data_IF_988818700760
#
_entry.id   IF_988818700760
#
_cell.length_a   1.000
_cell.length_b   1.000
_cell.length_c   1.000
_cell.angle_alpha   90.00
_cell.angle_beta   90.00
_cell.angle_gamma   90.00
#
_symmetry.space_group_name_H-M   'P 1'
#
loop_
_entity.id
_entity.type
_entity.pdbx_description
1 polymer ?
#
# COMPACT_ATOMS: atom_id res chain seq x y z
N UNK A 1 -7.75 22.91 -33.66
CA UNK A 1 -6.23 21.64 -33.05
C UNK A 1 -7.35 20.82 -31.81
N UNK A 2 -7.39 19.77 -32.26
CA UNK A 2 -7.63 18.33 -31.40
C UNK A 2 -5.70 18.03 -31.36
N UNK A 3 -5.80 18.33 -29.80
CA UNK A 3 -4.11 17.96 -29.52
C UNK A 3 -4.77 16.19 -28.84
N UNK A 4 -5.04 15.34 -29.97
CA UNK A 4 -4.98 13.65 -29.30
C UNK A 4 -4.04 13.62 -28.70
N UNK A 5 -4.03 13.88 -26.90
CA UNK A 5 -3.00 13.15 -26.26
C UNK A 5 -3.03 11.73 -26.20
N UNK A 6 -2.19 11.41 -27.21
CA UNK A 6 -1.51 9.87 -27.26
C UNK A 6 -1.45 9.87 -25.37
N UNK A 7 -2.00 8.90 -25.31
CA UNK A 7 -2.14 8.36 -24.24
C UNK A 7 -1.01 7.14 -24.81
N UNK A 8 0.12 7.85 -24.39
CA UNK A 8 1.58 6.52 -24.27
C UNK A 8 1.12 5.34 -23.56
N UNK A 9 1.13 4.36 -23.91
CA UNK A 9 0.80 3.22 -23.43
C UNK A 9 1.99 2.81 -22.56
N UNK A 10 1.60 3.38 -21.15
CA UNK A 10 2.55 3.51 -19.86
C UNK A 10 2.64 1.89 -20.06
N UNK A 11 3.98 1.71 -20.46
CA UNK A 11 5.32 0.13 -20.56
C UNK A 11 5.14 0.10 -19.04
N UNK A 12 4.38 -0.58 -18.71
CA UNK A 12 4.66 -1.20 -17.21
C UNK A 12 6.53 -1.85 -17.53
N UNK A 13 7.08 -1.11 -16.85
CA UNK A 13 8.38 -1.48 -16.73
C UNK A 13 8.71 -2.14 -15.70
N UNK A 14 9.95 -3.37 -15.46
CA UNK A 14 9.93 -4.39 -14.44
C UNK A 14 10.22 -3.20 -13.01
N UNK A 15 10.68 -1.73 -13.17
CA UNK A 15 11.19 -0.78 -12.56
C UNK A 15 9.74 -0.57 -11.74
N UNK A 16 8.52 -0.69 -12.48
CA UNK A 16 6.73 0.29 -11.58
C UNK A 16 6.57 -0.98 -11.04
N UNK A 17 6.52 -2.02 -11.67
CA UNK A 17 6.10 -2.98 -11.09
C UNK A 17 6.47 -3.39 -9.53
N UNK A 18 8.36 -3.19 -9.56
CA UNK A 18 8.94 -3.47 -8.30
C UNK A 18 8.34 -2.01 -7.00
N UNK A 19 8.33 -1.21 -7.65
CA UNK A 19 7.30 -0.08 -6.64
C UNK A 19 5.99 -0.48 -6.33
N UNK A 20 5.32 -0.59 -7.33
CA UNK A 20 4.12 -1.09 -6.44
C UNK A 20 4.24 -2.39 -6.03
N UNK A 21 5.09 -3.18 -5.74
CA UNK A 21 4.66 -4.56 -5.26
C UNK A 21 5.41 -4.02 -3.90
N UNK A 22 6.47 -2.86 -3.58
CA UNK A 22 7.13 -2.33 -2.47
C UNK A 22 6.18 -1.82 -1.25
N UNK A 23 5.59 -1.43 -2.65
CA UNK A 23 4.53 -0.20 -1.77
C UNK A 23 3.48 -0.42 -1.11
N UNK A 24 2.47 -1.74 -2.15
CA UNK A 24 1.55 -2.78 -1.53
C UNK A 24 2.18 -3.73 -0.80
N UNK A 25 3.22 -4.43 -0.10
CA UNK A 25 3.93 -4.70 1.09
C UNK A 25 3.99 -3.47 2.41
N UNK A 26 4.71 -2.28 2.03
CA UNK A 26 4.28 -1.87 2.98
C UNK A 26 3.27 -1.08 3.40
N UNK A 27 2.13 -0.96 2.62
CA UNK A 27 0.76 -0.78 2.99
C UNK A 27 0.09 -1.97 3.58
N UNK A 28 0.07 -3.35 3.38
CA UNK A 28 -0.48 -4.42 3.90
C UNK A 28 0.77 -4.35 5.44
N UNK A 29 1.34 -4.34 5.64
CA UNK A 29 2.69 -4.89 6.76
C UNK A 29 2.00 -3.43 7.61
N UNK A 30 1.72 -2.30 7.55
CA UNK A 30 0.91 -1.18 8.24
C UNK A 30 -0.34 -1.75 8.69
N UNK A 31 -1.15 -2.62 7.71
CA UNK A 31 -2.40 -2.67 8.39
C UNK A 31 -2.58 -3.58 9.08
N UNK A 32 -1.36 -4.72 8.59
CA UNK A 32 -1.15 -5.90 9.97
C UNK A 32 -0.95 -5.94 11.21
N UNK A 33 0.15 -5.11 11.39
CA UNK A 33 0.41 -4.04 12.44
C UNK A 33 -0.81 -3.51 12.75
N UNK A 34 -1.30 -2.75 12.51
CA UNK A 34 -2.32 -1.55 12.92
C UNK A 34 -3.47 -2.25 13.39
N UNK A 35 -4.12 -3.39 12.66
CA UNK A 35 -5.29 -4.04 13.06
C UNK A 35 -4.81 -4.89 14.16
N UNK A 36 -3.64 -5.73 14.21
CA UNK A 36 -3.28 -6.71 15.15
C UNK A 36 -3.76 -5.85 16.62
N UNK A 37 -2.96 -4.58 17.13
CA UNK A 37 -3.20 -4.20 18.25
C UNK A 37 -4.23 -3.43 18.40
N UNK A 38 -5.29 -3.36 17.28
CA UNK A 38 -6.71 -2.53 17.79
C UNK A 38 -8.15 -3.53 17.58
N UNK A 39 -7.50 -5.04 17.29
CA UNK A 39 -8.63 -5.66 17.77
C UNK A 39 -9.26 -6.69 18.94
N UNK A 40 -10.80 -6.15 19.19
CA UNK A 40 -10.71 -6.92 21.12
C UNK A 40 -10.62 -8.31 20.94
N UNK A 41 -10.30 -9.17 19.82
CA UNK A 41 -9.76 -10.66 20.27
C UNK A 41 -8.87 -10.71 20.64
N UNK A 42 -8.56 -12.07 20.72
CA UNK A 42 -7.53 -13.01 21.67
C UNK A 42 -6.31 -12.41 20.58
N UNK A 43 -4.68 -12.19 21.18
CA UNK A 43 -3.87 -11.65 20.40
C UNK A 43 -3.29 -12.45 19.01
N UNK A 44 -3.33 -13.85 19.13
CA UNK A 44 -3.21 -14.69 18.42
C UNK A 44 -4.12 -14.18 17.29
N UNK A 45 -5.45 -14.81 16.77
CA UNK A 45 -6.27 -14.35 16.57
C UNK A 45 -6.66 -13.39 15.50
N UNK A 46 -6.11 -11.93 16.44
CA UNK A 46 -6.29 -10.85 15.56
C UNK A 46 -4.67 -10.77 15.03
N UNK A 47 -3.81 -11.54 15.19
CA UNK A 47 -2.74 -11.40 14.07
C UNK A 47 -2.89 -12.08 12.95
N UNK A 48 -3.54 -13.24 12.55
CA UNK A 48 -4.12 -14.12 11.99
C UNK A 48 -5.46 -12.96 10.96
N UNK A 49 -5.86 -12.68 11.72
CA UNK A 49 -7.19 -11.50 10.72
C UNK A 49 -6.63 -10.54 10.20
N UNK A 50 -5.99 -9.53 11.15
CA UNK A 50 -4.74 -8.66 10.45
C UNK A 50 -4.04 -9.19 9.30
N UNK A 51 -3.23 -10.18 9.43
CA UNK A 51 -2.50 -10.75 8.37
C UNK A 51 -3.59 -10.71 7.18
N UNK A 52 -4.58 -11.70 7.22
CA UNK A 52 -5.48 -11.77 6.18
C UNK A 52 -5.82 -11.08 5.33
N UNK A 53 -6.83 -10.09 6.07
CA UNK A 53 -7.09 -8.46 5.83
C UNK A 53 -6.15 -7.94 4.97
N UNK A 54 -4.96 -7.31 5.22
CA UNK A 54 -3.63 -6.67 4.77
C UNK A 54 -3.43 -7.67 3.88
N UNK A 55 -3.72 -8.98 3.72
CA UNK A 55 -3.16 -9.58 2.04
C UNK A 55 -4.22 -9.46 1.01
N UNK A 56 -5.77 -9.00 1.80
CA UNK A 56 -6.47 -8.91 0.26
C UNK A 56 -6.67 -7.35 -0.45
N UNK A 57 -5.97 -6.10 0.67
CA UNK A 57 -5.96 -4.74 0.97
C UNK A 57 -4.48 -5.11 -0.31
N UNK A 58 -3.74 -6.04 -0.49
CA UNK A 58 -2.51 -6.28 -0.95
C UNK A 58 -2.98 -6.37 -2.63
N UNK A 59 -3.82 -7.78 -2.39
CA UNK A 59 -4.34 -7.95 -3.70
C UNK A 59 -5.08 -6.63 -4.49
N UNK A 60 -5.86 -5.92 -4.09
CA UNK A 60 -6.78 -4.91 -4.56
C UNK A 60 -5.77 -3.59 -4.93
N UNK A 61 -4.74 -3.76 -4.25
CA UNK A 61 -3.74 -2.23 -4.44
C UNK A 61 -2.92 -2.90 -5.36
N UNK A 62 -2.68 -3.85 -5.79
CA UNK A 62 -1.74 -4.11 -7.03
C UNK A 62 -2.80 -3.94 -8.13
N UNK A 63 -4.02 -4.18 -8.33
CA UNK A 63 -4.69 -4.37 -9.18
C UNK A 63 -4.98 -2.82 -9.51
N UNK A 64 -5.34 -2.19 -8.63
CA UNK A 64 -5.91 -0.58 -8.79
C UNK A 64 -4.69 -0.39 -9.15
N UNK A 65 -3.49 -0.28 -8.61
CA UNK A 65 -2.40 0.24 -9.10
C UNK A 65 -1.57 -0.04 -10.57
N UNK A 66 -2.07 -1.28 -10.99
CA UNK A 66 -2.09 -1.66 -11.98
C UNK A 66 -2.52 -0.53 -13.27
N UNK A 67 -3.90 -0.51 -13.07
CA UNK A 67 -5.26 0.64 -13.82
C UNK A 67 -5.04 1.77 -13.53
N UNK A 68 -3.74 2.04 -13.23
CA UNK A 68 -3.50 3.63 -12.70
C UNK A 68 -2.35 4.33 -13.96
N UNK A 69 -2.55 4.78 -15.25
CA UNK A 69 -1.92 5.05 -16.34
C UNK A 69 -1.31 6.41 -16.13
N UNK A 70 -1.78 7.16 -15.03
CA UNK A 70 -0.95 8.51 -14.59
C UNK A 70 0.48 8.18 -13.89
N UNK A 71 1.42 8.54 -14.31
CA UNK A 71 2.74 8.71 -13.50
C UNK A 71 2.98 9.61 -12.23
N UNK A 72 2.02 10.45 -11.86
CA UNK A 72 1.84 11.44 -10.97
C UNK A 72 0.69 10.78 -9.49
N UNK A 73 -0.04 10.24 -10.25
CA UNK A 73 -0.53 9.47 -9.31
C UNK A 73 0.22 8.04 -8.69
N UNK A 74 0.81 7.19 -9.41
CA UNK A 74 1.91 6.34 -9.24
C UNK A 74 2.60 6.56 -7.84
N UNK A 75 3.59 7.80 -8.09
CA UNK A 75 4.46 8.19 -7.30
C UNK A 75 3.92 8.67 -6.00
N UNK A 76 2.47 9.49 -6.06
CA UNK A 76 2.09 9.41 -5.19
C UNK A 76 1.46 8.29 -3.90
N UNK A 77 0.91 6.92 -4.53
CA UNK A 77 0.51 6.38 -4.19
C UNK A 77 1.30 5.56 -3.51
N UNK A 78 2.32 5.26 -4.25
CA UNK A 78 3.63 4.74 -3.51
C UNK A 78 4.52 5.11 -2.82
N UNK A 79 4.62 6.44 -2.10
CA UNK A 79 5.09 7.72 -1.20
C UNK A 79 4.64 7.28 -0.19
N UNK A 80 2.85 7.56 -0.55
CA UNK A 80 2.29 7.17 1.09
C UNK A 80 2.49 6.10 1.86
N UNK A 81 2.83 4.75 0.74
CA UNK A 81 3.27 3.50 1.65
C UNK A 81 4.06 3.52 2.39
N UNK A 82 5.02 4.24 2.19
CA UNK A 82 6.64 4.36 3.12
C UNK A 82 5.99 5.91 4.20
N UNK A 83 5.03 6.52 3.92
CA UNK A 83 5.14 7.90 4.88
C UNK A 83 4.02 6.57 6.00
N UNK A 84 2.97 5.99 5.43
CA UNK A 84 2.59 5.33 6.60
C UNK A 84 3.40 4.07 7.52
N UNK A 85 4.44 3.50 7.07
CA UNK A 85 5.13 2.64 7.80
C UNK A 85 6.01 3.26 8.83
N UNK A 86 6.44 4.79 8.16
CA UNK A 86 7.20 5.48 8.83
C UNK A 86 6.22 6.31 10.15
N UNK A 87 4.75 6.50 9.71
CA UNK A 87 4.08 7.34 10.46
C UNK A 87 3.63 6.11 12.09
N UNK A 88 3.83 4.91 11.80
CA UNK A 88 3.62 3.82 12.55
C UNK A 88 4.51 3.32 13.14
N UNK A 89 5.48 3.86 12.88
CA UNK A 89 6.98 3.61 13.89
C UNK A 89 7.08 4.87 14.74
N UNK A 90 6.71 6.15 14.40
CA UNK A 90 6.92 7.39 15.07
C UNK A 90 5.45 7.11 16.09
N UNK A 91 4.65 6.58 15.70
CA UNK A 91 3.56 6.51 16.86
C UNK A 91 4.02 5.67 17.97
N UNK A 92 4.25 3.94 17.61
CA UNK A 92 5.25 3.70 18.33
C UNK A 92 6.29 4.02 19.30
N UNK A 93 7.23 4.90 18.92
CA UNK A 93 8.17 5.37 19.06
C UNK A 93 7.62 6.29 20.60
N UNK A 94 6.87 7.10 20.41
CA UNK A 94 6.39 7.59 21.00
C UNK A 94 5.59 6.85 21.92
N UNK A 95 5.00 5.54 21.81
CA UNK A 95 4.10 5.00 23.25
C UNK A 95 2.72 5.41 22.83
N UNK A 96 2.37 5.79 21.64
CA UNK A 96 1.04 6.14 21.61
C UNK A 96 0.90 4.52 20.78
N UNK A 97 0.27 3.72 21.21
CA UNK A 97 -0.13 2.12 20.92
C UNK A 97 -0.94 1.66 22.25
#
# INVERSE_FOLDING_TARGET
MRRTEQQEPFNLTYRSVFFICLAAYCYSSWLSLVLADWLPFAKAENVYFAVFLSFIFFIFYVILTSAIVSRRWFWIINSSGILLLASYWLMRKWGIG
#
